data_IF_367471337442
#
_entry.id   IF_367471337442
#
_cell.length_a   1.000
_cell.length_b   1.000
_cell.length_c   1.000
_cell.angle_alpha   90.00
_cell.angle_beta   90.00
_cell.angle_gamma   90.00
#
_symmetry.space_group_name_H-M   'P 1'
#
loop_
_entity.id
_entity.type
_entity.pdbx_description
1 polymer ?
#
# COMPACT_ATOMS: atom_id res chain seq x y z
N UNK A 1 -2.63 -21.55 3.64
CA UNK A 1 -3.32 -20.83 2.70
C UNK A 1 -3.09 -21.37 1.36
N UNK A 2 -1.70 -21.20 0.92
CA UNK A 2 -1.05 -21.83 -0.47
C UNK A 2 -0.14 -22.02 -0.51
N UNK A 3 -0.07 -23.47 0.14
CA UNK A 3 1.48 -24.28 0.72
C UNK A 3 1.85 -24.80 -0.97
N UNK A 4 0.88 -24.46 -2.09
CA UNK A 4 1.63 -25.81 -3.65
C UNK A 4 2.43 -24.18 -4.13
N UNK A 5 1.81 -22.98 -3.82
CA UNK A 5 2.33 -21.91 -4.45
C UNK A 5 3.56 -21.43 -4.40
N UNK A 6 4.81 -21.20 -4.75
CA UNK A 6 5.72 -20.47 -4.41
C UNK A 6 5.76 -18.91 -3.70
N UNK A 7 6.78 -18.69 -2.84
CA UNK A 7 6.65 -17.90 -2.22
C UNK A 7 7.22 -16.21 -2.88
N UNK A 8 6.40 -15.32 -3.13
CA UNK A 8 6.96 -14.16 -3.41
C UNK A 8 8.10 -13.74 -3.19
N UNK A 9 7.86 -13.84 -1.48
CA UNK A 9 8.81 -13.25 -0.69
C UNK A 9 10.15 -13.91 -0.46
N UNK A 10 11.24 -13.11 0.02
CA UNK A 10 12.25 -13.48 -0.08
C UNK A 10 11.99 -15.19 1.13
N UNK A 11 13.30 -15.41 1.00
CA UNK A 11 13.08 -17.16 1.52
C UNK A 11 13.75 -16.09 3.54
N UNK A 12 13.28 -17.35 4.26
CA UNK A 12 13.74 -16.48 5.39
C UNK A 12 15.28 -17.50 5.64
N UNK A 13 15.84 -17.89 5.10
CA UNK A 13 17.02 -17.95 4.59
C UNK A 13 18.37 -16.95 4.19
N UNK A 14 17.51 -15.93 3.30
CA UNK A 14 18.52 -15.38 3.23
C UNK A 14 17.86 -13.73 2.96
N UNK A 15 18.89 -13.51 4.28
CA UNK A 15 18.61 -11.94 4.86
C UNK A 15 18.90 -10.91 4.24
N UNK A 16 19.51 -10.77 3.01
CA UNK A 16 20.43 -9.72 2.25
C UNK A 16 19.13 -9.59 0.99
N UNK A 17 17.90 -10.58 0.61
CA UNK A 17 17.46 -10.61 -0.19
C UNK A 17 15.67 -9.86 0.91
N UNK A 18 15.69 -10.48 1.96
CA UNK A 18 14.80 -9.69 2.69
C UNK A 18 15.07 -8.53 3.31
N UNK A 19 16.16 -7.48 3.65
CA UNK A 19 16.61 -6.33 3.39
C UNK A 19 15.99 -5.67 2.25
N UNK A 20 16.37 -6.33 1.11
CA UNK A 20 16.46 -5.09 -0.08
C UNK A 20 15.23 -5.23 -0.53
N UNK A 21 13.87 -6.53 -0.38
CA UNK A 21 12.66 -6.38 -0.38
C UNK A 21 12.03 -4.86 1.01
N UNK A 22 12.43 -5.50 2.06
CA UNK A 22 11.90 -4.31 3.03
C UNK A 22 12.12 -2.73 2.81
N UNK A 23 13.46 -2.79 2.39
CA UNK A 23 14.04 -1.23 2.12
C UNK A 23 13.60 -0.55 0.50
N UNK A 24 13.40 -1.85 0.02
CA UNK A 24 12.34 -1.23 -1.24
C UNK A 24 10.96 -0.61 -1.25
N UNK A 25 10.00 -1.41 -0.07
CA UNK A 25 9.14 -1.35 0.44
C UNK A 25 9.16 0.44 0.96
N UNK A 26 9.59 0.74 2.19
CA UNK A 26 10.26 1.27 2.75
C UNK A 26 10.42 2.34 1.89
N UNK A 27 11.43 2.55 1.11
CA UNK A 27 11.50 3.68 -0.16
C UNK A 27 10.68 4.28 -1.16
N UNK A 28 9.56 3.33 -1.06
CA UNK A 28 8.30 3.71 -2.61
C UNK A 28 7.52 3.94 -1.55
N UNK A 29 7.21 3.79 -0.81
CA UNK A 29 5.67 4.44 0.61
C UNK A 29 6.72 5.39 1.52
N UNK A 30 7.39 4.92 2.52
CA UNK A 30 7.80 6.04 3.43
C UNK A 30 8.62 7.19 2.55
N UNK A 31 9.44 6.87 1.57
CA UNK A 31 10.44 7.59 1.15
C UNK A 31 9.68 8.44 0.47
N UNK A 32 8.51 8.47 0.17
CA UNK A 32 7.89 9.39 -0.68
C UNK A 32 7.69 9.13 -1.97
N UNK A 33 8.05 7.72 -2.94
CA UNK A 33 8.34 7.89 -4.05
C UNK A 33 6.71 7.56 -4.91
N UNK A 34 6.21 7.28 -4.46
CA UNK A 34 4.72 7.34 -4.64
C UNK A 34 3.90 8.53 -4.62
N UNK A 35 4.24 9.80 -3.60
CA UNK A 35 3.61 10.52 -3.44
C UNK A 35 4.29 11.53 -4.49
N UNK A 36 5.50 11.59 -5.09
CA UNK A 36 5.84 12.36 -5.97
C UNK A 36 5.63 11.71 -7.42
N UNK A 37 4.98 10.38 -7.63
CA UNK A 37 4.56 9.73 -8.78
C UNK A 37 2.79 10.23 -8.93
N UNK A 38 1.81 10.59 -7.77
CA UNK A 38 0.49 10.82 -8.11
C UNK A 38 0.79 12.60 -8.10
N UNK A 39 2.04 13.82 -8.00
CA UNK A 39 2.35 14.65 -8.20
C UNK A 39 2.50 14.93 -9.99
N UNK A 40 2.64 13.96 -10.71
CA UNK A 40 3.02 13.74 -11.92
C UNK A 40 1.78 13.02 -12.75
N UNK A 41 0.73 13.05 -12.32
CA UNK A 41 -0.47 12.75 -12.76
C UNK A 41 -0.68 14.28 -14.21
N UNK A 42 -0.90 13.97 -15.19
CA UNK A 42 -1.47 15.11 -16.27
C UNK A 42 -2.87 15.63 -15.79
N UNK A 43 -2.24 17.00 -15.42
CA UNK A 43 -3.59 18.02 -15.15
C UNK A 43 -4.73 18.17 -16.01
N UNK A 44 -4.87 17.22 -17.07
CA UNK A 44 -5.63 17.17 -18.12
C UNK A 44 -6.59 16.27 -17.94
N UNK A 45 -6.13 14.84 -16.96
CA UNK A 45 -6.67 13.68 -16.41
C UNK A 45 -8.68 14.21 -16.17
N UNK A 46 -9.56 13.24 -16.91
CA UNK A 46 -10.75 13.46 -16.74
C UNK A 46 -11.19 13.65 -15.13
N UNK A 47 -10.35 12.76 -14.64
CA UNK A 47 -10.68 12.12 -13.06
C UNK A 47 -10.52 13.77 -12.90
N UNK A 48 -9.29 14.19 -12.26
CA UNK A 48 -8.69 15.15 -11.77
C UNK A 48 -9.47 16.93 -12.27
N UNK A 49 -10.64 16.28 -13.33
CA UNK A 49 -11.52 17.74 -13.17
C UNK A 49 -13.08 17.39 -12.53
N UNK A 50 -12.85 15.85 -11.81
CA UNK A 50 -14.29 15.73 -11.26
C UNK A 50 -14.35 16.71 -10.17
N UNK A 51 -15.83 17.27 -9.65
CA UNK A 51 -15.19 17.97 -8.04
C UNK A 51 -15.88 17.73 -7.30
N UNK A 52 -16.23 16.54 -7.57
CA UNK A 52 -16.27 15.12 -6.38
C UNK A 52 -15.37 14.73 -6.32
N UNK A 53 -14.40 14.08 -6.79
CA UNK A 53 -13.20 13.07 -7.05
C UNK A 53 -12.22 14.15 -5.97
N UNK A 54 -12.50 15.54 -6.54
CA UNK A 54 -11.07 16.54 -5.70
C UNK A 54 -11.81 16.77 -4.51
N UNK A 55 -12.93 17.11 -3.98
CA UNK A 55 -13.49 17.18 -2.65
C UNK A 55 -12.84 15.38 -2.08
N UNK A 56 -13.19 14.54 -2.31
CA UNK A 56 -12.92 13.15 -1.67
C UNK A 56 -11.06 12.88 -1.42
N UNK A 57 -10.37 13.51 -2.35
CA UNK A 57 -8.95 13.41 -2.49
C UNK A 57 -8.67 14.29 -1.22
N UNK A 58 -9.13 15.68 -1.49
CA UNK A 58 -9.33 16.98 -0.10
C UNK A 58 -9.18 15.89 0.92
N UNK A 59 -10.54 15.73 1.11
CA UNK A 59 -10.82 15.00 2.53
C UNK A 59 -9.99 13.43 2.96
N UNK A 60 -9.17 12.78 1.90
CA UNK A 60 -8.27 11.91 2.08
C UNK A 60 -7.44 12.19 2.42
N UNK A 61 -6.77 13.40 1.61
CA UNK A 61 -4.96 13.74 1.83
C UNK A 61 -4.80 14.75 3.00
N UNK A 62 -6.04 15.39 3.45
CA UNK A 62 -5.76 16.48 4.40
C UNK A 62 -5.30 17.88 3.76
N UNK A 63 -4.97 17.80 2.50
CA UNK A 63 -4.64 18.98 1.21
C UNK A 63 -5.65 19.21 0.20
N UNK A 64 -6.43 20.38 0.25
CA UNK A 64 -6.82 20.80 -0.76
C UNK A 64 -5.82 21.30 -1.82
N UNK A 65 -5.64 20.10 -3.28
CA UNK A 65 -4.63 20.34 -4.10
C UNK A 65 -5.48 21.11 -6.00
N UNK A 66 -4.75 22.29 -6.03
CA UNK A 66 -5.33 23.40 -7.00
C UNK A 66 -4.64 23.12 -7.50
N UNK A 67 -4.76 22.90 -9.29
CA UNK A 67 -4.35 22.96 -10.13
C UNK A 67 -2.75 23.91 -10.41
N UNK A 68 -2.72 24.94 -10.48
CA UNK A 68 -1.91 25.61 -10.18
C UNK A 68 -0.55 25.29 -9.06
N UNK A 69 -0.75 24.38 -7.67
CA UNK A 69 -0.49 24.55 -6.77
C UNK A 69 0.70 22.47 -7.43
N UNK A 70 -0.78 21.92 -7.79
CA UNK A 70 -0.08 20.59 -8.77
C UNK A 70 0.66 21.01 -9.94
N UNK A 71 0.66 21.76 -10.57
CA UNK A 71 1.70 21.77 -11.68
C UNK A 71 2.92 22.59 -11.42
N UNK A 72 3.29 23.69 -10.45
CA UNK A 72 4.60 24.18 -9.80
C UNK A 72 4.82 22.91 -9.02
N UNK A 73 4.44 21.57 -8.79
CA UNK A 73 5.40 21.13 -7.85
C UNK A 73 5.87 19.51 -8.58
N UNK A 74 5.22 20.24 -9.91
CA UNK A 74 6.26 18.74 -11.02
C UNK A 74 7.25 18.92 -11.52
N UNK A 75 7.68 19.52 -11.16
CA UNK A 75 9.67 20.12 -11.60
C UNK A 75 9.92 19.04 -10.68
N UNK A 76 9.97 19.68 -9.15
CA UNK A 76 10.69 18.88 -8.02
C UNK A 76 9.90 17.15 -7.92
N UNK A 77 8.73 16.68 -8.42
CA UNK A 77 8.42 15.60 -8.67
C UNK A 77 8.84 14.83 -9.19
N UNK A 78 9.53 15.13 -10.17
CA UNK A 78 9.95 14.84 -11.90
C UNK A 78 11.42 14.36 -11.33
N UNK A 79 12.28 15.26 -10.37
CA UNK A 79 13.47 14.93 -10.13
C UNK A 79 13.81 14.25 -8.99
N UNK A 80 13.02 14.06 -7.93
CA UNK A 80 12.43 12.63 -7.36
C UNK A 80 12.40 11.04 -8.08
N UNK A 81 11.40 11.11 -8.71
CA UNK A 81 11.25 9.91 -9.61
C UNK A 81 12.57 9.99 -10.44
N UNK A 82 13.11 10.84 -10.67
CA UNK A 82 14.54 10.17 -11.69
C UNK A 82 15.21 9.90 -11.04
N UNK A 83 15.34 10.27 -9.69
CA UNK A 83 16.34 10.01 -8.57
C UNK A 83 16.47 7.90 -8.00
N UNK A 84 14.76 8.01 -7.97
CA UNK A 84 14.47 6.65 -7.96
C UNK A 84 14.70 5.93 -9.05
N UNK A 85 14.75 6.27 -10.11
CA UNK A 85 14.66 5.75 -11.09
C UNK A 85 16.46 5.55 -11.69
N UNK A 86 17.48 6.39 -11.62
CA UNK A 86 18.90 6.43 -11.36
C UNK A 86 19.48 5.31 -10.37
N UNK A 87 18.62 5.35 -8.89
CA UNK A 87 19.06 4.50 -7.87
C UNK A 87 18.88 3.20 -8.39
N UNK A 88 17.60 2.27 -9.23
CA UNK A 88 17.49 1.20 -9.92
C UNK A 88 18.81 0.85 -11.14
N UNK A 89 18.69 1.46 -11.95
CA UNK A 89 18.86 2.00 -13.06
C UNK A 89 20.55 1.81 -12.64
N UNK A 90 21.30 2.07 -11.60
CA UNK A 90 22.57 2.23 -11.67
C UNK A 90 23.22 1.70 -10.58
N UNK A 91 21.98 0.96 -9.74
CA UNK A 91 22.96 -0.05 -8.65
C UNK A 91 21.74 -1.59 -8.91
N UNK A 92 20.66 -1.65 -8.50
CA UNK A 92 20.09 -3.61 -9.07
C UNK A 92 19.48 -3.84 -10.21
N UNK A 93 19.97 -2.34 -10.78
CA UNK A 93 19.26 -3.36 -12.51
C UNK A 93 21.28 -2.93 -12.67
N UNK A 94 21.80 -2.77 -12.88
CA UNK A 94 23.36 -2.24 -13.42
C UNK A 94 23.39 -3.78 -13.25
N UNK A 95 24.02 -4.67 -13.36
CA UNK A 95 24.28 -6.01 -13.75
C UNK A 95 23.59 -6.83 -14.70
N UNK A 96 22.41 -6.02 -15.20
CA UNK A 96 21.76 -6.22 -16.32
C UNK A 96 20.42 -7.58 -16.29
N UNK A 97 20.59 -7.40 -14.84
CA UNK A 97 19.56 -8.75 -14.09
C UNK A 97 18.16 -8.73 -14.50
N UNK A 98 17.25 -9.31 -14.87
CA UNK A 98 15.92 -9.65 -14.89
C UNK A 98 15.13 -9.12 -14.38
N UNK A 99 15.07 -9.35 -13.19
CA UNK A 99 14.44 -9.17 -11.63
C UNK A 99 15.46 -8.81 -10.34
N UNK A 100 15.32 -8.05 -9.62
CA UNK A 100 15.55 -7.37 -8.31
C UNK A 100 16.36 -8.35 -7.71
N UNK A 101 16.04 -9.32 -7.15
CA UNK A 101 16.48 -10.07 -6.78
C UNK A 101 17.26 -11.46 -7.30
N UNK A 102 17.77 -11.54 -8.81
CA UNK A 102 17.66 -12.41 -9.63
C UNK A 102 17.13 -13.43 -9.32
N UNK A 103 15.78 -14.07 -9.15
CA UNK A 103 14.53 -14.12 -9.46
C UNK A 103 14.59 -15.06 -10.88
N UNK A 104 13.87 -16.35 -10.93
CA UNK A 104 13.18 -16.98 -12.42
C UNK A 104 11.94 -15.86 -12.88
N UNK A 105 11.38 -15.25 -11.79
CA UNK A 105 10.22 -14.55 -12.32
C UNK A 105 10.13 -13.28 -11.16
N UNK A 106 9.38 -12.13 -11.40
CA UNK A 106 8.86 -11.46 -10.58
C UNK A 106 8.69 -11.75 -8.93
N UNK A 107 9.38 -11.46 -8.23
CA UNK A 107 9.41 -11.45 -6.34
C UNK A 107 8.80 -10.29 -6.35
N UNK A 108 8.54 -10.60 -4.75
CA UNK A 108 7.67 -9.29 -4.00
C UNK A 108 8.52 -8.07 -4.07
N UNK A 109 9.97 -8.15 -4.15
CA UNK A 109 10.63 -7.14 -4.35
C UNK A 109 10.32 -6.07 -5.56
N UNK A 110 9.91 -6.55 -6.71
CA UNK A 110 9.96 -6.43 -8.00
C UNK A 110 8.45 -5.37 -8.21
N UNK A 111 7.97 -6.43 -7.25
CA UNK A 111 6.22 -6.02 -7.03
C UNK A 111 6.41 -4.38 -6.42
N UNK A 112 7.08 -4.22 -4.76
CA UNK A 112 7.23 -3.18 -4.02
C UNK A 112 7.96 -2.21 -4.97
N UNK A 113 8.81 -2.56 -5.53
CA UNK A 113 9.51 -1.01 -6.50
C UNK A 113 8.91 -0.55 -7.38
N UNK A 114 8.31 -1.64 -8.44
CA UNK A 114 7.46 -1.53 -10.13
C UNK A 114 6.19 -0.21 -9.87
N UNK A 115 5.37 -0.52 -9.03
CA UNK A 115 4.05 -0.29 -9.35
C UNK A 115 4.07 1.24 -9.71
N UNK A 116 4.78 2.13 -8.89
CA UNK A 116 4.40 3.19 -8.75
C UNK A 116 5.23 3.82 -10.00
N UNK A 117 6.40 3.52 -10.58
CA UNK A 117 7.14 3.81 -11.70
C UNK A 117 6.61 3.22 -12.84
N UNK A 118 6.04 2.03 -13.13
CA UNK A 118 5.37 1.39 -14.49
C UNK A 118 3.97 1.96 -14.65
N UNK A 119 3.23 2.81 -13.54
CA UNK A 119 1.80 3.35 -13.59
C UNK A 119 2.14 4.89 -14.31
N UNK A 120 3.38 5.15 -13.88
CA UNK A 120 4.10 6.73 -14.84
C UNK A 120 4.37 5.90 -15.91
N UNK A 121 5.34 5.31 -15.94
CA UNK A 121 5.52 4.86 -17.53
C UNK A 121 4.80 4.47 -18.44
N UNK A 122 3.58 3.72 -17.90
CA UNK A 122 2.51 3.19 -18.46
C UNK A 122 1.11 4.63 -18.82
N UNK A 123 1.37 6.02 -18.31
CA UNK A 123 0.47 6.96 -17.83
C UNK A 123 1.23 7.82 -19.26
N UNK A 124 0.20 8.21 -19.93
CA UNK A 124 0.55 9.41 -21.21
C UNK A 124 0.62 10.71 -20.45
N UNK A 125 1.18 11.48 -20.80
CA UNK A 125 1.80 12.44 -20.41
C UNK A 125 1.99 12.68 -18.81
N UNK A 126 2.49 11.33 -18.06
CA UNK A 126 2.78 11.96 -16.41
C UNK A 126 4.26 11.89 -16.88
N UNK A 127 5.35 10.91 -17.80
CA UNK A 127 6.78 11.42 -17.63
C UNK A 127 6.86 12.22 -19.26
N UNK A 128 7.90 13.06 -18.92
CA UNK A 128 8.40 13.29 -20.49
C UNK A 128 9.57 12.05 -21.29
N UNK A 129 9.39 12.16 -23.00
CA UNK A 129 9.30 11.32 -24.06
C UNK A 129 10.83 10.46 -23.89
N UNK A 130 11.60 10.95 -23.26
CA UNK A 130 13.23 10.93 -23.11
C UNK A 130 13.49 10.33 -21.94
N UNK A 131 12.54 9.64 -21.34
CA UNK A 131 13.30 9.05 -19.87
C UNK A 131 13.68 7.48 -20.73
N UNK A 132 12.67 6.84 -21.14
CA UNK A 132 13.22 5.76 -21.55
C UNK A 132 14.96 5.30 -21.75
N UNK A 133 15.30 6.70 -22.65
CA UNK A 133 16.94 6.82 -22.85
C UNK A 133 18.02 6.94 -21.50
N UNK A 134 17.28 7.45 -21.07
CA UNK A 134 17.87 7.68 -19.60
C UNK A 134 17.97 7.00 -18.75
N UNK A 135 17.03 5.93 -18.42
CA UNK A 135 16.89 4.87 -17.60
C UNK A 135 16.40 3.52 -18.70
N UNK A 136 17.35 2.99 -19.52
CA UNK A 136 16.41 2.06 -20.43
C UNK A 136 16.56 0.73 -19.67
N UNK A 137 17.46 0.33 -18.49
CA UNK A 137 17.00 -0.70 -17.60
C UNK A 137 15.66 -0.99 -17.12
N UNK A 138 15.17 0.43 -16.27
CA UNK A 138 13.96 0.65 -15.41
C UNK A 138 12.89 0.03 -16.48
N UNK A 139 13.30 0.97 -17.85
CA UNK A 139 11.77 0.65 -18.63
C UNK A 139 11.74 -0.77 -19.17
N UNK A 140 13.10 -1.10 -19.46
CA UNK A 140 13.19 -2.87 -19.91
C UNK A 140 12.59 -3.83 -18.61
N UNK A 141 12.85 -3.53 -17.54
CA UNK A 141 12.71 -4.36 -15.74
C UNK A 141 11.31 -3.84 -16.20
N UNK A 142 10.52 -2.63 -16.32
CA UNK A 142 9.04 -2.62 -16.19
C UNK A 142 8.42 -3.54 -17.48
N UNK A 143 8.75 -3.19 -18.37
CA UNK A 143 7.84 -3.56 -19.47
C UNK A 143 7.66 -5.11 -19.63
N UNK A 144 8.91 -6.05 -18.65
CA UNK A 144 9.23 -6.98 -18.41
C UNK A 144 7.92 -7.81 -17.10
N UNK A 145 7.85 -6.60 -16.59
CA UNK A 145 6.48 -6.82 -15.36
C UNK A 145 5.66 -7.11 -15.64
N UNK A 146 5.17 -6.05 -16.82
CA UNK A 146 4.06 -5.94 -17.68
C UNK A 146 3.62 -7.46 -18.28
N UNK A 147 4.11 -7.86 -18.67
CA UNK A 147 4.82 -9.03 -19.85
C UNK A 147 4.30 -10.23 -18.84
N UNK A 148 5.27 -10.48 -17.84
CA UNK A 148 5.08 -11.33 -16.84
C UNK A 148 3.44 -11.53 -15.79
N UNK A 149 2.80 -9.97 -16.03
CA UNK A 149 1.88 -10.06 -14.74
C UNK A 149 0.61 -10.65 -15.75
N UNK A 150 0.23 -9.81 -17.48
CA UNK A 150 -0.65 -10.28 -18.19
C UNK A 150 -0.73 -11.65 -18.63
N UNK A 151 0.65 -12.37 -18.74
CA UNK A 151 0.62 -13.67 -19.04
C UNK A 151 -0.10 -14.53 -18.01
N UNK A 152 0.40 -14.10 -16.35
CA UNK A 152 -0.29 -14.92 -15.43
C UNK A 152 -2.02 -14.65 -15.45
N UNK A 153 -2.34 -13.23 -15.82
CA UNK A 153 -3.69 -13.32 -15.74
C UNK A 153 -4.11 -13.68 -16.67
N UNK A 154 -3.91 -13.80 -18.20
CA UNK A 154 -4.42 -14.63 -18.90
C UNK A 154 -4.86 -16.61 -18.61
N UNK A 155 -3.07 -16.47 -17.49
CA UNK A 155 -3.52 -18.38 -17.62
C UNK A 155 -4.71 -18.19 -16.40
N UNK A 156 -4.56 -17.56 -15.55
CA UNK A 156 -5.71 -17.46 -14.51
C UNK A 156 -7.17 -17.52 -15.43
N UNK A 157 -7.07 -17.32 -16.13
CA UNK A 157 -8.99 -16.19 -16.66
C UNK A 157 -9.32 -15.41 -16.24
N UNK A 158 -10.41 -15.14 -16.25
CA UNK A 158 -11.27 -14.13 -15.94
C UNK A 158 -11.99 -14.39 -13.87
N UNK A 159 -11.49 -13.50 -13.10
CA UNK A 159 -11.90 -14.20 -11.99
C UNK A 159 -13.72 -13.43 -11.90
N UNK A 160 -14.31 -14.32 -10.95
CA UNK A 160 -15.69 -13.98 -10.91
C UNK A 160 -15.75 -12.50 -10.67
N UNK A 161 -17.25 -11.77 -10.82
CA UNK A 161 -17.56 -10.61 -10.48
C UNK A 161 -18.84 -11.44 -9.83
N UNK A 162 -18.81 -10.70 -8.53
CA UNK A 162 -19.92 -10.53 -7.30
C UNK A 162 -20.43 -8.98 -7.17
N UNK A 163 -21.80 -9.12 -6.90
CA UNK A 163 -22.20 -7.90 -6.34
C UNK A 163 -21.72 -7.23 -5.08
N UNK A 164 -21.83 -5.76 -4.83
CA UNK A 164 -21.07 -5.72 -3.33
C UNK A 164 -22.30 -6.18 -2.47
N UNK A 165 -23.82 -6.23 -2.50
CA UNK A 165 -24.55 -7.18 -1.87
C UNK A 165 -23.73 -8.32 -1.54
N UNK A 166 -23.36 -9.34 -2.76
CA UNK A 166 -23.08 -10.85 -2.62
C UNK A 166 -21.77 -10.95 -1.73
N UNK A 167 -20.95 -9.76 -1.77
CA UNK A 167 -19.64 -9.37 -1.14
C UNK A 167 -19.87 -9.87 0.24
N UNK A 168 -20.79 -8.67 0.67
CA UNK A 168 -21.06 -7.90 2.12
C UNK A 168 -22.07 -9.26 2.75
N UNK A 169 -23.22 -9.93 2.27
CA UNK A 169 -23.57 -11.25 2.82
C UNK A 169 -21.87 -12.48 2.73
N UNK A 170 -20.92 -12.49 1.73
CA UNK A 170 -20.31 -13.47 1.76
C UNK A 170 -18.97 -13.48 3.39
N UNK A 171 -18.66 -12.47 3.14
CA UNK A 171 -18.12 -11.32 4.44
C UNK A 171 -18.44 -11.49 5.90
N UNK A 172 -20.15 -11.24 5.99
CA UNK A 172 -20.68 -11.81 7.18
C UNK A 172 -21.05 -13.26 7.37
N UNK A 173 -21.06 -13.67 6.47
CA UNK A 173 -21.05 -15.16 6.81
C UNK A 173 -19.97 -16.25 6.98
N UNK A 174 -18.83 -15.33 6.86
CA UNK A 174 -17.23 -15.98 6.98
C UNK A 174 -17.08 -16.34 8.09
N UNK A 175 -16.23 -17.14 8.39
CA UNK A 175 -15.74 -17.66 9.91
C UNK A 175 -14.49 -16.76 10.23
N UNK A 176 -13.83 -15.76 11.18
CA UNK A 176 -12.85 -15.87 11.58
C UNK A 176 -11.57 -16.81 11.16
N UNK A 177 -10.49 -16.29 9.98
CA UNK A 177 -9.66 -17.47 9.79
C UNK A 177 -8.69 -17.60 10.37
N UNK A 178 -8.26 -16.28 11.23
CA UNK A 178 -6.70 -16.10 12.08
C UNK A 178 -7.25 -17.04 13.51
N UNK A 179 -6.46 -17.18 14.24
CA UNK A 179 -6.55 -17.39 15.81
C UNK A 179 -6.28 -16.27 16.37
N UNK A 180 -7.07 -15.76 17.42
CA UNK A 180 -7.36 -14.92 18.56
C UNK A 180 -6.14 -13.87 18.59
N UNK A 181 -5.90 -13.01 17.95
CA UNK A 181 -4.73 -12.82 18.22
C UNK A 181 -3.90 -11.98 19.96
N UNK A 182 -2.87 -12.26 20.26
CA UNK A 182 -2.28 -11.61 21.71
C UNK A 182 -2.42 -10.34 21.83
N UNK A 183 -2.63 -9.26 22.75
CA UNK A 183 -2.36 -8.33 23.05
C UNK A 183 -0.94 -8.30 23.62
N UNK A 184 0.25 -8.03 22.96
CA UNK A 184 1.34 -8.01 23.31
C UNK A 184 1.95 -6.81 24.66
N UNK A 185 2.05 -7.45 25.97
CA UNK A 185 1.93 -6.91 26.94
C UNK A 185 3.98 -6.41 27.24
N UNK A 186 4.62 -6.68 25.98
CA UNK A 186 5.89 -6.16 25.96
C UNK A 186 5.58 -4.64 24.89
N UNK A 187 4.66 -4.46 23.95
CA UNK A 187 4.57 -3.79 22.71
C UNK A 187 4.32 -1.98 23.99
N UNK A 188 5.20 -1.45 23.11
CA UNK A 188 5.25 -0.41 23.90
C UNK A 188 4.36 0.98 23.71
N UNK A 189 2.89 0.96 23.61
CA UNK A 189 1.78 1.55 23.69
C UNK A 189 1.16 1.11 23.94
N UNK A 190 1.16 -0.73 24.64
CA UNK A 190 0.31 -1.26 25.68
C UNK A 190 0.37 -0.64 26.88
N UNK A 191 1.71 -0.90 27.24
CA UNK A 191 2.91 -0.28 28.55
C UNK A 191 2.53 0.70 28.42
N UNK A 192 3.09 1.69 27.44
CA UNK A 192 2.66 3.15 27.74
C UNK A 192 0.67 3.60 28.47
N UNK A 193 -0.11 2.94 27.52
CA UNK A 193 -1.80 3.33 27.95
C UNK A 193 -2.44 2.65 29.08
N UNK A 194 -1.45 1.35 29.42
CA UNK A 194 -2.22 0.23 30.51
C UNK A 194 -2.97 -0.83 29.16
N UNK A 195 -3.03 -0.86 27.46
CA UNK A 195 -4.02 -1.43 27.16
C UNK A 195 -4.03 -2.83 27.22
N UNK A 196 -5.47 -3.62 27.28
CA UNK A 196 -5.82 -5.58 27.63
C UNK A 196 -6.48 -4.89 26.37
N UNK A 197 -6.78 -6.52 25.84
CA UNK A 197 -7.82 -7.07 24.98
C UNK A 197 -9.38 -6.74 25.95
N UNK A 198 -10.32 -6.31 25.10
CA UNK A 198 -11.07 -6.04 25.03
C UNK A 198 -11.39 -4.85 25.49
N UNK A 199 -10.73 -3.80 25.50
CA UNK A 199 -10.90 -2.20 25.95
C UNK A 199 -11.17 -1.48 24.75
N UNK A 200 -11.72 -0.08 24.56
CA UNK A 200 -11.90 0.55 23.67
C UNK A 200 -11.10 1.12 23.59
N UNK A 201 -10.47 1.05 22.17
CA UNK A 201 -9.94 1.81 21.26
C UNK A 201 -10.34 2.21 19.96
N UNK A 202 -9.79 3.52 19.62
CA UNK A 202 -9.64 4.03 18.17
C UNK A 202 -8.13 3.75 16.81
N UNK A 203 -8.37 3.18 15.61
CA UNK A 203 -7.33 3.33 15.13
C UNK A 203 -7.14 4.31 14.10
N UNK A 204 -6.09 4.47 13.25
CA UNK A 204 -6.31 5.12 12.83
C UNK A 204 -5.00 5.41 11.68
N UNK A 205 -5.01 5.85 10.28
CA UNK A 205 -3.70 5.94 9.07
C UNK A 205 -2.56 6.83 9.89
N UNK A 206 -1.57 7.19 9.44
CA UNK A 206 -1.16 8.09 10.01
C UNK A 206 -0.77 9.27 8.18
N UNK A 207 -1.13 8.68 7.50
CA UNK A 207 -0.84 9.37 6.13
C UNK A 207 -2.47 9.74 5.56
N UNK A 208 -2.46 9.16 4.51
CA UNK A 208 -4.37 9.68 3.86
C UNK A 208 -5.22 8.97 4.94
N UNK A 209 -6.46 9.73 4.57
CA UNK A 209 -7.37 9.17 5.65
C UNK A 209 -7.14 9.30 7.23
N UNK A 210 -6.44 10.19 7.60
CA UNK A 210 -6.25 10.66 9.22
C UNK A 210 -7.08 11.14 9.93
N UNK A 211 -8.03 11.62 9.60
CA UNK A 211 -9.10 12.32 9.95
C UNK A 211 -10.10 11.49 10.34
N UNK A 212 -10.56 9.91 9.71
CA UNK A 212 -11.13 8.91 9.55
C UNK A 212 -10.73 8.22 11.05
N UNK A 213 -11.54 7.54 11.59
CA UNK A 213 -10.96 6.83 13.03
C UNK A 213 -11.90 5.20 13.13
N UNK A 214 -11.82 4.65 12.94
CA UNK A 214 -12.13 3.25 13.14
C UNK A 214 -11.83 3.18 14.82
N UNK A 215 -13.29 3.07 15.74
CA UNK A 215 -13.52 2.80 17.09
C UNK A 215 -14.16 1.26 17.31
N UNK A 216 -13.12 0.22 18.26
CA UNK A 216 -13.81 -1.14 18.32
C UNK A 216 -12.90 -1.73 19.91
N UNK A 217 -13.32 -2.56 20.19
CA UNK A 217 -12.90 -3.69 21.18
C UNK A 217 -11.53 -3.96 20.80
N UNK A 218 -10.24 -3.78 21.63
CA UNK A 218 -9.26 -3.96 20.91
C UNK A 218 -8.91 -5.66 20.96
N UNK A 219 -8.88 -6.42 19.72
CA UNK A 219 -8.62 -8.24 20.15
C UNK A 219 -7.17 -8.37 20.17
N UNK A 220 -6.59 -7.74 19.33
CA UNK A 220 -4.86 -7.99 19.82
C UNK A 220 -4.03 -7.02 18.90
N UNK A 221 -2.83 -7.03 19.44
CA UNK A 221 -2.07 -5.24 19.27
C UNK A 221 -0.55 -6.06 19.62
N UNK A 222 0.43 -6.36 18.65
CA UNK A 222 1.19 -6.98 18.19
C UNK A 222 2.72 -5.83 17.40
N UNK A 223 4.08 -6.31 17.51
CA UNK A 223 4.81 -5.39 16.93
C UNK A 223 4.45 -5.32 14.98
N UNK A 224 3.66 -6.12 14.68
CA UNK A 224 3.13 -6.11 13.08
C UNK A 224 1.88 -5.85 12.89
N UNK A 225 0.84 -5.91 13.85
CA UNK A 225 -0.08 -5.86 13.92
C UNK A 225 -1.31 -5.45 14.63
N UNK A 226 -2.25 -4.58 14.32
CA UNK A 226 -3.17 -4.25 15.51
C UNK A 226 -4.56 -4.91 15.04
N UNK A 227 -5.70 -5.26 15.70
CA UNK A 227 -6.80 -6.25 15.41
C UNK A 227 -7.94 -5.60 15.78
N UNK A 228 -8.73 -4.97 15.86
CA UNK A 228 -9.94 -4.58 16.09
C UNK A 228 -11.43 -5.10 16.22
N UNK A 229 -12.12 -5.26 16.79
CA UNK A 229 -13.78 -5.55 16.45
C UNK A 229 -14.63 -4.62 16.88
N UNK A 230 -15.35 -4.07 15.37
CA UNK A 230 -16.21 -3.18 15.15
C UNK A 230 -17.18 -3.88 14.86
N UNK A 231 -18.68 -2.74 14.68
CA UNK A 231 -19.78 -3.14 14.01
C UNK A 231 -19.77 -2.48 12.78
N UNK A 232 -20.21 -3.26 11.83
CA UNK A 232 -20.04 -3.21 10.56
C UNK A 232 -21.70 -2.95 9.87
N UNK A 233 -21.97 -2.35 11.11
CA UNK A 233 -23.78 -1.42 10.18
C UNK A 233 -24.67 -2.62 11.33
N UNK A 234 -25.46 -2.15 12.02
CA UNK A 234 -26.52 -3.33 12.66
C UNK A 234 -25.95 -3.64 13.26
N UNK A 235 -26.44 -5.41 13.75
CA UNK A 235 -25.92 -6.37 14.70
C UNK A 235 -24.57 -6.76 14.23
N UNK A 236 -24.18 -6.75 12.92
CA UNK A 236 -22.77 -7.44 12.30
C UNK A 236 -21.68 -6.89 12.94
N UNK A 237 -21.11 -8.05 13.31
CA UNK A 237 -19.27 -7.42 13.42
C UNK A 237 -18.34 -8.04 12.66
N UNK A 238 -17.14 -7.34 12.54
CA UNK A 238 -15.88 -7.82 12.03
C UNK A 238 -15.08 -7.28 12.89
N UNK A 239 -13.82 -7.97 11.90
CA UNK A 239 -12.75 -7.84 12.43
C UNK A 239 -11.81 -6.83 11.74
N UNK A 240 -11.13 -5.50 12.21
CA UNK A 240 -10.54 -5.11 11.21
C UNK A 240 -8.99 -4.79 11.52
N UNK A 241 -8.27 -5.62 10.70
CA UNK A 241 -6.73 -5.81 10.47
C UNK A 241 -6.00 -4.37 10.53
N UNK A 242 -4.99 -3.40 10.63
CA UNK A 242 -4.67 -2.91 10.32
C UNK A 242 -3.04 -3.24 10.60
N UNK A 243 -2.13 -3.06 9.74
CA UNK A 243 -0.37 -2.70 9.70
C UNK A 243 0.20 -1.80 10.96
N UNK A 244 0.91 -2.61 11.88
CA UNK A 244 1.27 -1.61 13.21
C UNK A 244 2.09 -0.51 12.22
N UNK A 245 3.07 -0.79 11.65
CA UNK A 245 3.43 0.27 10.46
C UNK A 245 2.37 1.27 9.86
N UNK A 246 2.44 2.36 10.14
CA UNK A 246 1.73 3.54 9.37
C UNK A 246 0.60 4.20 10.20
N UNK A 247 -0.09 3.23 11.01
CA UNK A 247 -1.22 3.24 12.16
C UNK A 247 -0.87 3.68 13.45
N UNK A 248 -1.27 4.38 13.92
CA UNK A 248 -1.97 4.80 15.10
C UNK A 248 -3.34 3.48 15.80
N UNK A 249 -2.89 3.31 17.18
CA UNK A 249 -3.83 2.98 17.77
C UNK A 249 -3.54 4.09 19.42
N UNK A 250 -4.86 4.21 20.04
CA UNK A 250 -4.66 4.93 21.42
C UNK A 250 -6.71 4.87 21.68
N UNK A 251 -6.32 4.50 23.48
CA UNK A 251 -7.73 4.47 24.07
C UNK A 251 -8.66 5.36 23.61
N UNK A 252 -9.99 4.90 22.99
CA UNK A 252 -11.24 5.65 22.47
C UNK A 252 -11.37 6.87 23.60
N UNK A 253 -11.83 7.60 23.35
CA UNK A 253 -12.43 8.70 24.51
C UNK A 253 -13.01 8.49 25.35
N UNK A 254 -13.68 8.66 26.92
CA UNK A 254 -14.34 8.32 27.57
C UNK A 254 -15.60 9.23 27.20
N UNK A 255 -16.43 8.58 27.07
CA UNK A 255 -17.89 9.32 26.35
C UNK A 255 -18.98 9.17 25.09
N UNK A 256 -18.20 8.70 24.62
CA UNK A 256 -19.02 7.88 23.13
C UNK A 256 -18.66 6.52 23.02
N UNK A 257 -19.80 5.58 23.54
CA UNK A 257 -20.12 4.41 22.81
C UNK A 257 -20.84 4.46 21.69
N UNK A 258 -20.47 4.41 20.21
CA UNK A 258 -20.99 4.03 19.44
C UNK A 258 -20.94 2.31 19.37
N UNK A 259 -21.82 2.15 20.47
CA UNK A 259 -21.87 0.51 19.88
C UNK A 259 -23.19 0.01 19.25
#
# INVERSE_FOLDING_TARGET
MFPSVPRLGAADSDPEAKAIQRLLEAFIIDGGVFVQSGRLLPPTLPLLQDPKFNRDRADFTGVKMTREAAEALRPEALNEIRRAMELLETTLLADGRDWLLKTAGPSLADIEAVWSINWLINLPGAMPADQAKLFPKVYAWSSRFDKATRAAAKAQGKAPTVSGEEAHKTILASAYHEEAPAVDAAEAVVQFHGLRQGDAVQVWPLDSGAGHRDTGALVGLTASEIVIQTKAGGQDVVRVHAPRHGFRVRPAPEGKPNL
#
